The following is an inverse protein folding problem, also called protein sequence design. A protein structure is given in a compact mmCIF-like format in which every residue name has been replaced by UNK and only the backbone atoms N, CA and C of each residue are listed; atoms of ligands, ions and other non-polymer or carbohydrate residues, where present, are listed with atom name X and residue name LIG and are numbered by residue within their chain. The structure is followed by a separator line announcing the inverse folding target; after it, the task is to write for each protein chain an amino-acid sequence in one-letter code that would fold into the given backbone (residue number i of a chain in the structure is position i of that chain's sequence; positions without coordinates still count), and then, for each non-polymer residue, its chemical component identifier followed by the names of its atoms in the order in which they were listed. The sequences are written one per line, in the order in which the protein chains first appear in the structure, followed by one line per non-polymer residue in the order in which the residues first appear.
data_IF_901923396646
#
_entry.id   IF_901923396646
#
_cell.length_a   1.000
_cell.length_b   1.000
_cell.length_c   1.000
_cell.angle_alpha   90.00
_cell.angle_beta   90.00
_cell.angle_gamma   90.00
#
_symmetry.space_group_name_H-M   'P 1'
#
loop_
_entity.id
_entity.type
_entity.pdbx_description
1 polymer ?
#
# COMPACT_ATOMS: atom_id res chain seq x y z
N UNK A 1 -4.34 -22.95 2.28
CA UNK A 1 -5.32 -22.34 3.27
C UNK A 1 -6.68 -21.59 2.24
N UNK A 2 -7.60 -22.08 2.90
CA UNK A 2 -9.09 -21.13 2.66
C UNK A 2 -8.96 -19.92 3.18
N UNK A 3 -9.50 -19.02 2.76
CA UNK A 3 -9.77 -17.73 3.66
C UNK A 3 -11.17 -17.30 3.21
N UNK A 4 -12.47 -17.59 4.01
CA UNK A 4 -13.43 -17.22 3.87
C UNK A 4 -14.01 -15.40 4.35
N UNK A 5 -14.34 -14.12 3.12
CA UNK A 5 -13.94 -12.99 3.19
C UNK A 5 -15.80 -12.90 4.14
N UNK A 6 -15.49 -11.89 4.48
CA UNK A 6 -16.70 -11.07 4.75
C UNK A 6 -17.88 -10.79 3.67
N UNK A 7 -19.30 -11.56 3.34
CA UNK A 7 -19.68 -10.91 2.43
C UNK A 7 -19.75 -9.63 1.47
N UNK A 8 -19.77 -8.64 2.77
CA UNK A 8 -19.62 -7.55 1.78
C UNK A 8 -18.22 -6.98 0.86
N UNK A 9 -17.00 -7.66 1.69
CA UNK A 9 -15.93 -7.56 0.90
C UNK A 9 -15.39 -8.57 -0.04
N UNK A 10 -16.33 -9.86 -0.24
CA UNK A 10 -16.89 -10.32 -1.64
C UNK A 10 -17.48 -9.55 -2.57
N UNK A 11 -18.51 -9.18 -2.42
CA UNK A 11 -19.20 -7.98 -2.84
C UNK A 11 -17.87 -7.11 -3.68
N UNK A 12 -17.36 -6.31 -2.83
CA UNK A 12 -16.37 -5.55 -3.06
C UNK A 12 -15.56 -5.76 -4.12
N UNK A 13 -15.08 -7.07 -3.93
CA UNK A 13 -13.89 -7.59 -4.76
C UNK A 13 -14.43 -7.85 -6.14
N UNK A 14 -15.73 -8.64 -6.68
CA UNK A 14 -16.37 -8.64 -7.25
C UNK A 14 -16.46 -7.62 -8.24
N UNK A 15 -16.68 -6.38 -7.19
CA UNK A 15 -17.51 -5.36 -8.31
C UNK A 15 -16.11 -4.60 -8.87
N UNK A 16 -14.70 -4.86 -8.04
CA UNK A 16 -13.27 -3.63 -8.72
C UNK A 16 -13.24 -5.42 -9.88
N UNK A 17 -12.98 -6.35 -9.64
CA UNK A 17 -12.58 -7.50 -10.85
C UNK A 17 -13.28 -7.12 -11.88
N UNK A 18 -15.22 -7.01 -12.22
CA UNK A 18 -15.52 -6.61 -12.71
C UNK A 18 -15.19 -5.72 -13.85
N UNK A 19 -14.96 -4.02 -12.82
CA UNK A 19 -14.58 -3.12 -13.34
C UNK A 19 -13.18 -3.16 -14.10
N UNK A 20 -12.45 -4.22 -13.57
CA UNK A 20 -10.84 -4.46 -14.31
C UNK A 20 -10.87 -5.81 -15.57
N UNK A 21 -12.37 -6.17 -15.79
CA UNK A 21 -11.98 -7.33 -16.46
C UNK A 21 -11.46 -8.28 -16.01
N UNK A 22 -10.83 -8.49 -14.61
CA UNK A 22 -10.22 -9.98 -14.22
C UNK A 22 -11.49 -10.32 -13.30
N UNK A 23 -11.18 -11.60 -13.36
CA UNK A 23 -11.75 -12.73 -12.41
C UNK A 23 -11.73 -12.16 -10.69
N UNK A 24 -12.98 -12.52 -9.65
CA UNK A 24 -12.68 -11.96 -8.49
C UNK A 24 -11.37 -12.89 -8.21
N UNK A 25 -11.13 -14.26 -8.09
CA UNK A 25 -9.82 -15.28 -7.56
C UNK A 25 -8.39 -14.35 -8.32
N UNK A 26 -8.31 -13.71 -9.54
CA UNK A 26 -7.43 -13.38 -10.07
C UNK A 26 -6.78 -11.77 -8.83
N UNK A 27 -8.32 -11.06 -9.07
CA UNK A 27 -8.18 -9.80 -7.86
C UNK A 27 -7.34 -10.17 -6.53
N UNK A 28 -8.10 -11.04 -6.05
CA UNK A 28 -8.00 -11.39 -4.75
C UNK A 28 -6.19 -11.97 -4.55
N UNK A 29 -5.68 -12.80 -5.43
CA UNK A 29 -4.31 -13.17 -6.14
C UNK A 29 -3.92 -12.17 -5.66
N UNK A 30 -3.76 -10.90 -6.56
CA UNK A 30 -2.96 -9.68 -6.88
C UNK A 30 -2.79 -8.73 -5.34
N UNK A 31 -4.09 -8.79 -5.22
CA UNK A 31 -4.29 -7.64 -3.89
C UNK A 31 -3.24 -8.49 -2.49
N UNK A 32 -3.26 -10.13 -2.04
CA UNK A 32 -2.73 -10.48 -1.37
C UNK A 32 -1.02 -10.54 -1.32
N UNK A 33 -1.05 -10.49 -2.84
CA UNK A 33 0.25 -10.74 -3.53
C UNK A 33 1.44 -9.16 -2.88
N UNK A 34 0.40 -8.08 -3.30
CA UNK A 34 0.90 -6.73 -3.44
C UNK A 34 1.32 -6.50 -2.08
N UNK A 35 -0.15 -6.80 -1.13
CA UNK A 35 0.13 -6.95 0.25
C UNK A 35 1.11 -7.50 1.26
N UNK A 36 1.43 -8.59 1.08
CA UNK A 36 2.65 -9.80 1.42
C UNK A 36 4.05 -8.66 0.87
N UNK A 37 4.35 -8.18 -0.54
CA UNK A 37 5.60 -7.71 -0.66
C UNK A 37 5.85 -6.04 -0.21
N UNK A 38 4.20 -5.41 0.11
CA UNK A 38 4.14 -4.21 0.72
C UNK A 38 4.51 -4.24 1.72
N UNK A 39 4.03 -5.33 2.85
CA UNK A 39 4.10 -5.23 4.04
C UNK A 39 5.29 -5.75 4.76
N UNK A 40 6.37 -5.64 4.30
CA UNK A 40 7.91 -5.65 5.45
C UNK A 40 8.27 -4.63 4.26
N UNK A 41 8.15 -3.66 3.30
CA UNK A 41 8.78 -2.75 3.17
C UNK A 41 8.16 -1.36 3.18
N UNK A 42 6.66 -1.97 4.00
CA UNK A 42 5.93 -0.63 4.62
C UNK A 42 6.29 -0.54 5.75
N UNK A 43 6.96 -1.63 6.71
CA UNK A 43 7.38 -1.36 8.02
C UNK A 43 9.02 -1.23 7.88
N UNK A 44 9.45 -1.74 7.46
CA UNK A 44 11.19 -0.99 7.70
C UNK A 44 11.18 0.18 7.08
N UNK A 45 10.33 1.28 5.63
CA UNK A 45 10.48 2.66 5.68
C UNK A 45 9.93 3.52 6.87
N UNK A 46 8.65 3.05 7.53
CA UNK A 46 8.47 3.13 8.67
C UNK A 46 9.17 3.68 10.02
N UNK A 47 10.36 2.30 10.00
CA UNK A 47 11.32 2.06 11.34
C UNK A 47 12.39 3.21 10.72
N UNK A 48 13.09 3.46 9.42
CA UNK A 48 13.61 4.18 9.21
C UNK A 48 13.34 5.98 9.49
N UNK A 49 12.00 6.22 9.24
CA UNK A 49 12.02 7.45 9.45
C UNK A 49 11.73 7.53 11.23
N UNK A 50 10.96 6.60 11.68
CA UNK A 50 11.66 6.44 13.26
C UNK A 50 12.88 6.78 13.95
N UNK A 51 13.55 6.05 13.25
CA UNK A 51 14.90 6.10 13.61
C UNK A 51 15.65 7.60 13.33
N UNK A 52 15.54 8.18 12.64
CA UNK A 52 15.66 9.22 11.79
C UNK A 52 14.48 10.25 12.92
N UNK A 53 13.55 10.69 13.26
CA UNK A 53 12.93 11.09 14.43
C UNK A 53 13.41 10.89 15.91
N UNK A 54 14.11 9.70 16.19
CA UNK A 54 14.53 9.48 17.55
C UNK A 54 15.90 10.09 17.36
N UNK A 55 16.40 11.28 16.74
CA UNK A 55 17.44 11.48 16.39
C UNK A 55 17.32 12.63 16.48
N UNK A 56 16.10 13.49 15.93
CA UNK A 56 15.42 14.87 16.07
C UNK A 56 15.94 15.42 14.58
N UNK A 57 16.27 14.70 13.58
CA UNK A 57 16.09 14.41 11.73
C UNK A 57 14.33 14.85 11.49
N UNK A 58 13.87 15.70 11.49
CA UNK A 58 13.21 16.24 10.96
C UNK A 58 13.15 17.16 9.65
N UNK A 59 11.97 17.13 8.78
CA UNK A 59 11.72 18.29 7.58
C UNK A 59 10.41 18.86 7.88
N UNK A 60 10.39 20.04 7.13
CA UNK A 60 9.49 20.99 7.32
C UNK A 60 8.76 20.79 6.22
N UNK A 61 7.47 21.25 6.29
CA UNK A 61 6.19 20.59 5.42
C UNK A 61 6.86 21.12 3.76
N UNK A 62 7.19 22.50 3.79
CA UNK A 62 7.65 22.70 2.41
C UNK A 62 8.78 22.65 1.69
N UNK A 63 9.72 21.62 2.44
CA UNK A 63 10.90 20.60 2.05
C UNK A 63 10.43 19.31 1.68
N UNK A 64 9.29 18.83 2.27
CA UNK A 64 8.78 17.98 1.81
C UNK A 64 7.78 18.08 0.88
N UNK A 65 6.93 19.16 0.16
CA UNK A 65 6.39 19.28 -0.09
C UNK A 65 7.54 19.70 -1.97
N UNK A 66 8.58 19.95 -1.42
CA UNK A 66 9.72 20.15 -2.79
C UNK A 66 10.04 18.84 -3.19
N UNK A 67 10.20 17.86 -2.43
CA UNK A 67 11.19 16.62 -2.42
C UNK A 67 10.03 15.42 -3.07
N UNK A 68 8.99 15.58 -2.72
CA UNK A 68 7.75 15.32 -3.52
C UNK A 68 7.45 15.27 -4.80
N UNK A 69 7.50 16.57 -5.12
CA UNK A 69 8.02 17.39 -6.51
C UNK A 69 8.97 16.65 -7.20
N UNK A 70 10.21 16.15 -6.33
CA UNK A 70 11.13 15.36 -7.48
C UNK A 70 10.94 14.25 -7.45
N UNK A 71 9.96 13.41 -6.64
CA UNK A 71 10.15 11.97 -7.08
C UNK A 71 9.36 11.47 -7.50
N UNK A 72 8.13 12.84 -7.50
CA UNK A 72 6.60 11.91 -7.94
C UNK A 72 6.36 12.99 -9.63
N UNK A 73 7.49 13.00 -10.09
CA UNK A 73 7.70 13.81 -11.82
C UNK A 73 7.39 12.04 -12.61
N UNK A 74 6.54 12.10 -13.11
CA UNK A 74 5.70 11.52 -14.13
C UNK A 74 7.28 10.84 -15.79
#
# INVERSE_FOLDING_TARGET
MEVRLQPEKEAQLAQIAEQRGLKPAELAQQVLSRYLEDDTCFIEAVNVGLAAAERGEFMEHDEVGAKLKQILQP
#
